data_IF_042016643371
#
_entry.id   IF_042016643371
#
_cell.length_a   1.000
_cell.length_b   1.000
_cell.length_c   1.000
_cell.angle_alpha   90.00
_cell.angle_beta   90.00
_cell.angle_gamma   90.00
#
_symmetry.space_group_name_H-M   'P 1'
#
loop_
_entity.id
_entity.type
_entity.pdbx_description
1 polymer ?
#
# COMPACT_ATOMS: atom_id res chain seq x y z
N UNK A 1 -3.14 -6.35 16.48
CA UNK A 1 -1.69 -5.05 16.06
C UNK A 1 -1.14 -5.75 14.75
N UNK A 2 -1.65 -4.84 13.10
CA UNK A 2 -0.87 -5.50 12.17
C UNK A 2 0.07 -5.00 12.04
N UNK A 3 1.15 -5.55 12.32
CA UNK A 3 2.56 -5.05 11.48
C UNK A 3 3.24 -5.64 10.02
N UNK A 4 2.92 -6.46 9.60
CA UNK A 4 2.96 -6.96 7.88
C UNK A 4 1.96 -7.25 7.36
N UNK A 5 1.74 -6.74 6.15
CA UNK A 5 1.02 -7.00 4.94
C UNK A 5 1.09 -7.60 3.85
N UNK A 6 1.18 -8.81 3.47
CA UNK A 6 1.78 -9.48 2.29
C UNK A 6 0.61 -9.55 0.95
N UNK A 7 1.01 -8.35 0.31
CA UNK A 7 -0.56 -8.73 -1.37
C UNK A 7 0.34 -8.89 -2.49
N UNK A 8 1.35 -9.62 -2.47
CA UNK A 8 1.98 -9.99 -3.35
C UNK A 8 1.54 -11.18 -4.41
N UNK A 9 1.41 -10.99 -5.61
CA UNK A 9 1.14 -11.59 -6.41
C UNK A 9 -0.98 -11.86 -6.16
N UNK A 10 -1.47 -10.62 -5.72
CA UNK A 10 -3.07 -10.56 -5.87
C UNK A 10 -3.24 -10.24 -6.74
N UNK A 11 -3.16 -9.57 -7.57
CA UNK A 11 -3.58 -9.09 -8.97
C UNK A 11 -4.55 -8.11 -8.56
N UNK A 12 -3.69 -6.91 -7.94
CA UNK A 12 -4.12 -5.62 -7.08
C UNK A 12 -3.63 -4.67 -8.59
N UNK A 13 -4.91 -4.03 -9.11
CA UNK A 13 -4.75 -2.61 -10.04
C UNK A 13 -5.08 -1.63 -9.28
N UNK A 14 -4.74 -0.74 -10.52
CA UNK A 14 -4.42 1.11 -9.60
C UNK A 14 -5.82 1.39 -8.71
N UNK A 15 -7.15 1.08 -9.38
CA UNK A 15 -8.41 0.98 -8.42
C UNK A 15 -8.14 0.86 -6.70
N UNK A 16 -8.02 -0.88 -6.75
CA UNK A 16 -7.85 -1.86 -5.70
C UNK A 16 -6.72 -0.61 -4.66
N UNK A 17 -5.62 -0.57 -5.56
CA UNK A 17 -4.32 0.11 -4.65
C UNK A 17 -4.92 1.33 -4.61
N UNK A 18 -5.82 2.25 -4.81
CA UNK A 18 -6.21 3.09 -4.32
C UNK A 18 -6.81 3.34 -2.74
N UNK A 19 -7.78 2.28 -2.71
CA UNK A 19 -8.65 1.84 -1.78
C UNK A 19 -7.34 1.03 -0.29
N UNK A 20 -6.55 0.98 -0.65
CA UNK A 20 -5.58 0.29 -0.20
C UNK A 20 -4.55 1.97 0.18
N UNK A 21 -3.92 2.41 -0.24
CA UNK A 21 -3.38 3.61 0.17
C UNK A 21 -4.53 4.63 1.19
N UNK A 22 -5.39 4.87 0.36
CA UNK A 22 -6.63 5.54 1.68
C UNK A 22 -6.48 4.88 3.35
N UNK A 23 -6.21 3.41 2.82
CA UNK A 23 -6.19 2.60 4.02
C UNK A 23 -5.09 2.79 4.69
N UNK A 24 -4.00 3.16 4.56
CA UNK A 24 -2.06 3.10 4.95
C UNK A 24 -2.35 4.40 5.40
N UNK A 25 -2.84 5.82 5.36
CA UNK A 25 -2.44 6.58 5.93
C UNK A 25 -3.18 6.78 7.26
N UNK A 26 -4.32 5.63 7.45
CA UNK A 26 -4.66 5.72 8.79
C UNK A 26 -4.26 4.97 9.94
N UNK A 27 -3.29 4.24 9.09
CA UNK A 27 -2.99 2.57 9.46
C UNK A 27 -1.62 2.87 10.39
N UNK A 28 -1.84 3.37 12.01
CA UNK A 28 -0.34 3.61 12.94
C UNK A 28 0.74 2.74 13.29
N UNK A 29 0.37 1.28 12.82
CA UNK A 29 1.18 -0.03 13.35
C UNK A 29 1.53 -0.76 12.33
N UNK A 30 1.78 -0.61 10.98
CA UNK A 30 1.79 -1.54 9.78
C UNK A 30 3.44 -1.32 9.53
N UNK A 31 4.36 -1.58 9.62
CA UNK A 31 5.71 -1.73 9.15
C UNK A 31 6.37 -2.01 8.13
N UNK A 32 5.35 -3.13 7.68
CA UNK A 32 5.72 -3.74 6.39
C UNK A 32 4.85 -4.29 5.36
N UNK A 33 4.97 -3.36 4.28
CA UNK A 33 3.80 -3.48 2.72
C UNK A 33 4.72 -4.56 1.46
N UNK A 34 4.16 -5.65 1.66
CA UNK A 34 4.33 -6.13 0.18
C UNK A 34 3.27 -6.74 -0.68
N UNK A 35 3.38 -5.51 -2.01
CA UNK A 35 2.58 -5.47 -2.76
C UNK A 35 3.46 -5.54 -4.03
N UNK A 36 4.52 -6.46 -4.06
CA UNK A 36 4.85 -6.79 -5.58
C UNK A 36 4.39 -7.80 -6.86
N UNK A 37 4.84 -7.85 -7.88
CA UNK A 37 4.13 -8.79 -8.80
C UNK A 37 2.49 -8.58 -8.98
N UNK A 38 2.19 -7.10 -8.70
CA UNK A 38 0.81 -6.43 -9.35
C UNK A 38 0.59 -5.97 -10.39
N UNK A 39 -0.40 -5.44 -10.83
CA UNK A 39 -0.79 -4.97 -12.11
C UNK A 39 -0.63 -3.66 -11.93
N UNK A 40 -0.01 -2.93 -11.04
CA UNK A 40 -0.13 -1.86 -10.34
C UNK A 40 0.84 -0.91 -11.51
N UNK A 41 0.39 0.20 -12.05
CA UNK A 41 0.96 0.80 -13.21
C UNK A 41 1.50 2.21 -12.54
N UNK A 42 1.41 3.09 -12.79
CA UNK A 42 1.73 4.74 -12.65
C UNK A 42 0.80 5.55 -11.77
N UNK A 43 -0.54 5.50 -11.75
CA UNK A 43 -1.54 6.04 -10.97
C UNK A 43 -1.57 5.41 -10.09
N UNK A 44 -1.69 3.99 -9.63
CA UNK A 44 -1.26 3.04 -8.37
C UNK A 44 -0.39 3.37 -7.43
N UNK A 45 0.71 3.49 -8.29
CA UNK A 45 2.06 3.26 -7.94
C UNK A 45 2.12 5.29 -7.06
N UNK A 46 1.95 6.00 -7.55
CA UNK A 46 1.87 7.46 -6.99
C UNK A 46 1.05 7.55 -5.96
N UNK A 47 -0.54 6.64 -5.54
CA UNK A 47 -1.18 6.45 -4.85
C UNK A 47 -0.57 6.03 -3.40
N UNK A 48 0.15 4.91 -3.41
CA UNK A 48 0.80 4.58 -2.15
C UNK A 48 1.88 4.75 -2.34
N UNK A 49 2.94 5.86 -3.34
CA UNK A 49 3.86 6.65 -2.83
C UNK A 49 3.47 8.05 -1.65
N UNK A 50 2.03 8.74 -2.34
CA UNK A 50 1.73 9.90 -1.11
C UNK A 50 0.93 9.08 0.28
N UNK A 51 0.36 7.85 0.28
CA UNK A 51 0.25 7.19 1.24
C UNK A 51 1.51 6.98 2.19
N UNK A 52 2.52 6.51 1.48
CA UNK A 52 3.98 6.26 2.54
C UNK A 52 4.37 7.35 2.98
N UNK A 53 4.50 8.65 2.41
CA UNK A 53 4.58 9.43 2.66
C UNK A 53 4.32 10.56 3.93
N UNK A 54 2.85 10.34 3.97
CA UNK A 54 2.05 10.42 5.23
C UNK A 54 2.16 9.45 6.33
N UNK A 55 2.69 7.84 6.02
CA UNK A 55 2.60 7.31 7.12
C UNK A 55 3.99 7.25 7.59
N UNK A 56 4.15 7.58 8.88
CA UNK A 56 5.42 7.74 9.49
C UNK A 56 5.82 6.43 10.36
N UNK A 57 5.14 5.22 10.05
CA UNK A 57 5.62 3.84 10.69
C UNK A 57 5.75 2.81 9.49
N UNK A 58 5.09 3.09 8.26
CA UNK A 58 5.68 2.28 7.41
C UNK A 58 6.79 2.07 6.65
N UNK A 59 7.52 1.47 6.34
CA UNK A 59 9.14 1.30 5.56
C UNK A 59 9.40 0.84 4.47
#
# INVERSE_FOLDING_TARGET
KLTELILSNTKLNDPAVKYLADALGAHETLEELRISSNSIDLLGGQAIAEAVQDNKVLV
#
